data_IF_658060850125
#
_entry.id   IF_658060850125
#
_cell.length_a   1.000
_cell.length_b   1.000
_cell.length_c   1.000
_cell.angle_alpha   90.00
_cell.angle_beta   90.00
_cell.angle_gamma   90.00
#
_symmetry.space_group_name_H-M   'P 1'
#
loop_
_entity.id
_entity.type
_entity.pdbx_description
1 polymer ?
#
# COMPACT_ATOMS: atom_id res chain seq x y z
N UNK A 1 -13.81 7.29 4.85
CA UNK A 1 -12.86 5.81 4.29
C UNK A 1 -12.88 6.43 2.97
N UNK A 2 -13.59 7.15 1.96
CA UNK A 2 -12.82 7.65 0.70
C UNK A 2 -12.09 8.97 0.64
N UNK A 3 -12.71 9.38 1.60
CA UNK A 3 -11.79 11.03 1.66
C UNK A 3 -10.40 10.89 2.46
N UNK A 4 -10.52 9.64 3.24
CA UNK A 4 -8.84 9.48 3.94
C UNK A 4 -8.04 8.72 2.74
N UNK A 5 -8.47 7.71 2.02
CA UNK A 5 -7.81 7.06 0.89
C UNK A 5 -7.37 8.33 0.02
N UNK A 6 -8.33 9.29 -0.64
CA UNK A 6 -7.96 10.16 -1.55
C UNK A 6 -6.79 10.73 -0.78
N UNK A 7 -6.54 11.54 0.22
CA UNK A 7 -5.50 12.01 0.81
C UNK A 7 -4.46 11.19 0.99
N UNK A 8 -4.42 9.58 1.22
CA UNK A 8 -3.18 8.91 1.27
C UNK A 8 -2.66 8.87 0.01
N UNK A 9 -3.36 8.73 -1.14
CA UNK A 9 -3.22 8.78 -2.50
C UNK A 9 -2.16 9.83 -2.98
N UNK A 10 -2.56 10.96 -2.08
CA UNK A 10 -1.73 12.21 -3.04
C UNK A 10 -0.69 12.25 -2.34
N UNK A 11 -0.55 11.90 -0.93
CA UNK A 11 1.04 11.27 0.11
C UNK A 11 1.45 10.34 -0.87
N UNK A 12 0.86 9.21 -1.35
CA UNK A 12 1.73 8.12 -1.69
C UNK A 12 2.57 8.95 -3.27
N UNK A 13 1.41 9.30 -4.20
CA UNK A 13 2.03 10.36 -5.02
C UNK A 13 3.25 11.36 -4.58
N UNK A 14 3.14 12.11 -3.98
CA UNK A 14 4.42 12.77 -3.65
C UNK A 14 5.49 11.71 -3.07
N UNK A 15 5.62 10.83 -2.38
CA UNK A 15 6.49 10.46 -1.80
C UNK A 15 6.97 9.20 -3.12
N UNK A 16 6.61 9.38 -4.13
CA UNK A 16 7.29 8.94 -5.58
C UNK A 16 7.75 9.56 -6.28
N UNK A 17 7.02 10.91 -6.30
CA UNK A 17 7.70 11.72 -7.27
C UNK A 17 8.95 12.48 -6.06
N UNK A 18 8.93 12.57 -4.88
CA UNK A 18 10.32 12.65 -4.12
C UNK A 18 11.05 11.85 -4.64
N UNK A 19 10.93 10.29 -4.28
CA UNK A 19 11.74 9.23 -4.97
C UNK A 19 12.76 9.32 -6.20
N UNK A 20 12.06 9.53 -6.99
CA UNK A 20 12.15 10.05 -8.21
C UNK A 20 12.96 11.56 -8.77
N UNK A 21 12.26 12.27 -7.67
CA UNK A 21 13.40 14.07 -7.67
C UNK A 21 14.78 13.42 -7.15
N UNK A 22 14.70 12.52 -6.13
CA UNK A 22 16.49 12.36 -5.53
C UNK A 22 16.97 11.58 -6.20
N UNK A 23 16.84 10.51 -7.29
CA UNK A 23 17.44 9.70 -8.27
C UNK A 23 18.21 10.73 -9.31
N UNK A 24 17.59 11.98 -9.20
CA UNK A 24 18.31 12.79 -10.17
C UNK A 24 19.95 13.17 -9.58
N UNK A 25 21.05 12.94 -10.59
CA UNK A 25 22.19 13.56 -10.19
C UNK A 25 22.37 14.92 -9.88
N UNK A 26 21.99 15.68 -10.16
CA UNK A 26 21.90 17.68 -9.50
C UNK A 26 21.32 17.55 -8.25
N UNK A 27 20.24 16.49 -8.02
CA UNK A 27 19.90 16.69 -6.48
C UNK A 27 21.04 15.67 -5.66
N UNK A 28 21.28 14.83 -5.80
CA UNK A 28 22.21 13.78 -5.60
C UNK A 28 23.87 14.80 -5.39
N UNK A 29 24.25 15.60 -5.86
CA UNK A 29 25.63 16.51 -6.18
C UNK A 29 25.25 18.00 -5.04
N UNK A 30 23.69 18.24 -4.75
CA UNK A 30 23.26 19.24 -3.79
C UNK A 30 23.22 18.34 -2.68
N UNK A 31 24.06 18.22 -1.51
CA UNK A 31 24.17 17.55 0.05
C UNK A 31 22.35 18.24 1.09
N UNK A 32 22.21 19.51 0.89
CA UNK A 32 21.59 20.04 1.75
C UNK A 32 20.04 19.97 0.71
N UNK A 33 19.72 19.74 -0.36
CA UNK A 33 18.82 19.84 -0.84
C UNK A 33 18.79 18.40 -1.18
N UNK A 34 19.50 17.50 -1.03
CA UNK A 34 19.34 15.93 -1.08
C UNK A 34 19.10 15.57 0.28
N UNK A 35 19.38 16.02 1.06
CA UNK A 35 19.40 15.84 2.90
C UNK A 35 17.33 16.23 3.00
N UNK A 36 17.40 17.24 2.65
CA UNK A 36 15.88 17.91 3.12
C UNK A 36 14.67 16.82 2.24
N UNK A 37 14.47 17.01 0.93
CA UNK A 37 14.27 15.99 -0.04
C UNK A 37 13.81 14.66 0.74
N UNK A 38 14.72 13.76 0.89
CA UNK A 38 15.07 12.71 1.55
C UNK A 38 14.38 12.38 3.17
N UNK A 39 14.23 13.52 3.93
CA UNK A 39 13.51 13.22 5.35
C UNK A 39 12.48 13.60 4.97
N UNK A 40 11.70 14.45 3.97
CA UNK A 40 10.50 14.60 3.53
C UNK A 40 10.23 13.63 3.14
N UNK A 41 10.40 12.62 2.04
CA UNK A 41 9.60 11.55 2.01
C UNK A 41 10.25 10.08 3.04
N UNK A 42 11.36 10.35 3.47
CA UNK A 42 10.70 9.59 4.68
C UNK A 42 9.44 9.54 5.76
N UNK A 43 9.50 11.07 5.99
CA UNK A 43 8.43 11.25 6.77
C UNK A 43 6.98 10.91 6.24
N UNK A 44 6.76 10.36 4.96
CA UNK A 44 5.96 9.61 4.14
C UNK A 44 5.69 8.25 4.01
N UNK A 45 6.92 7.48 4.64
CA UNK A 45 6.99 6.22 4.07
C UNK A 45 6.39 5.49 4.90
N UNK A 46 5.88 5.68 6.30
CA UNK A 46 5.37 4.57 7.19
C UNK A 46 3.68 4.75 6.59
N UNK A 47 3.02 5.97 6.46
CA UNK A 47 1.55 6.02 5.98
C UNK A 47 1.80 4.89 4.39
N UNK A 48 2.72 5.44 3.60
CA UNK A 48 2.71 4.92 2.02
C UNK A 48 2.74 3.11 2.00
N UNK A 49 3.93 2.73 3.18
CA UNK A 49 3.67 1.12 3.45
C UNK A 49 2.72 0.81 3.42
N UNK A 50 1.90 1.57 4.87
CA UNK A 50 0.85 0.73 5.04
C UNK A 50 -0.05 0.92 4.40
N UNK A 51 -0.24 1.87 3.70
CA UNK A 51 -1.60 1.78 2.03
C UNK A 51 -1.09 0.71 1.58
N UNK A 52 0.45 0.36 0.99
CA UNK A 52 0.54 -0.42 0.33
C UNK A 52 0.05 -1.67 0.77
N UNK A 53 0.64 -2.30 1.75
CA UNK A 53 -0.05 -3.48 2.51
C UNK A 53 -1.40 -3.58 2.46
N UNK A 54 -2.30 -2.71 2.95
CA UNK A 54 -4.06 -2.44 2.88
C UNK A 54 -4.57 -2.56 1.29
N UNK A 55 -3.77 -2.02 0.18
CA UNK A 55 -3.72 -2.55 -1.21
C UNK A 55 -3.33 -3.93 -1.28
N UNK A 56 -2.42 -4.78 -1.26
CA UNK A 56 -2.24 -5.79 -1.27
C UNK A 56 -3.15 -6.77 -0.77
N UNK A 57 -3.83 -6.36 0.84
CA UNK A 57 -4.78 -7.34 0.95
C UNK A 57 -6.06 -6.89 0.62
N UNK A 58 -6.58 -6.05 0.02
CA UNK A 58 -7.93 -5.42 -0.97
C UNK A 58 -7.78 -6.31 -2.42
N UNK A 59 -6.20 -6.49 -2.87
CA UNK A 59 -6.47 -7.16 -4.07
C UNK A 59 -6.00 -8.95 -3.79
N UNK A 60 -5.57 -8.83 -2.66
CA UNK A 60 -5.73 -10.60 -2.46
C UNK A 60 -7.44 -11.31 -2.01
N UNK A 61 -7.91 -9.86 -1.46
CA UNK A 61 -9.26 -10.72 -0.88
C UNK A 61 -10.05 -10.51 -2.55
N UNK A 62 -10.15 -9.74 -3.67
CA UNK A 62 -10.41 -9.73 -4.65
C UNK A 62 -10.08 -11.18 -5.48
N UNK A 63 -8.94 -11.00 -5.54
CA UNK A 63 -8.57 -11.93 -6.15
C UNK A 63 -9.19 -13.74 -5.92
N UNK A 64 -9.02 -13.79 -4.19
CA UNK A 64 -9.66 -15.02 -3.75
C UNK A 64 -10.97 -15.03 -3.85
N UNK A 65 -12.28 -14.02 -4.07
CA UNK A 65 -13.20 -13.81 -4.88
C UNK A 65 -13.43 -14.75 -6.02
N UNK A 66 -12.96 -14.61 -7.09
CA UNK A 66 -12.92 -14.48 -8.28
C UNK A 66 -12.66 -15.72 -8.23
N UNK A 67 -11.17 -16.34 -7.62
CA UNK A 67 -11.18 -17.70 -7.71
C UNK A 67 -12.29 -18.80 -7.18
N UNK A 68 -12.77 -18.27 -5.88
CA UNK A 68 -13.46 -19.13 -5.32
C UNK A 68 -14.75 -19.50 -6.52
N UNK A 69 -15.32 -18.12 -7.02
CA UNK A 69 -16.54 -18.28 -8.52
C UNK A 69 -15.97 -19.45 -9.13
N UNK A 70 -15.18 -19.21 -9.54
CA UNK A 70 -14.85 -20.65 -10.94
C UNK A 70 -14.37 -21.96 -10.20
N UNK A 71 -13.95 -22.14 -8.82
CA UNK A 71 -13.31 -23.17 -8.50
C UNK A 71 -15.35 -24.32 -8.40
N UNK A 72 -14.44 -25.66 -8.11
CA UNK A 72 -16.23 -26.66 -8.07
C UNK A 72 -15.13 -27.55 -7.08
N UNK A 73 -13.95 -27.52 -6.42
CA UNK A 73 -13.56 -28.39 -5.50
C UNK A 73 -14.09 -27.61 -4.28
N UNK A 74 -14.31 -28.22 -3.34
CA UNK A 74 -14.66 -27.49 -1.70
C UNK A 74 -13.86 -27.54 -0.81
N UNK A 75 -13.08 -28.15 -0.68
CA UNK A 75 -12.10 -28.17 0.13
C UNK A 75 -11.24 -26.89 -0.11
N UNK A 76 -10.45 -26.85 -1.71
CA UNK A 76 -10.29 -25.66 -2.43
C UNK A 76 -10.63 -24.58 -2.06
N UNK A 77 -11.98 -24.23 -2.13
CA UNK A 77 -12.89 -23.22 -1.28
C UNK A 77 -12.68 -22.71 -0.38
N UNK A 78 -13.12 -24.13 0.58
CA UNK A 78 -12.74 -23.55 2.01
C UNK A 78 -11.29 -22.52 2.13
N UNK A 79 -10.28 -23.35 1.41
CA UNK A 79 -9.11 -22.95 2.01
C UNK A 79 -9.01 -21.21 1.36
N UNK A 80 -9.83 -21.02 0.11
CA UNK A 80 -9.79 -19.50 -0.31
C UNK A 80 -10.09 -18.70 0.48
N UNK A 81 -11.48 -19.24 1.13
CA UNK A 81 -12.14 -18.66 1.85
C UNK A 81 -11.18 -18.31 3.25
N UNK A 82 -10.68 -19.24 3.94
CA UNK A 82 -9.51 -18.73 5.35
C UNK A 82 -8.93 -17.85 4.79
N UNK A 83 -8.22 -18.05 3.70
CA UNK A 83 -7.45 -16.98 3.43
C UNK A 83 -7.51 -15.41 3.19
N UNK A 84 -9.12 -15.26 2.39
CA UNK A 84 -9.74 -14.20 2.54
C UNK A 84 -10.00 -13.74 3.72
N UNK A 85 -11.39 -14.46 4.61
CA UNK A 85 -11.05 -13.95 6.09
C UNK A 85 -10.11 -13.96 6.93
N UNK A 86 -8.85 -14.30 6.28
CA UNK A 86 -7.27 -13.61 7.12
C UNK A 86 -6.69 -12.06 6.77
N UNK A 87 -7.12 -11.89 5.56
CA UNK A 87 -6.74 -10.68 4.86
C UNK A 87 -7.93 -9.55 5.27
N UNK A 88 -9.10 -9.92 5.38
CA UNK A 88 -10.34 -9.13 5.67
C UNK A 88 -10.25 -8.49 7.25
N UNK A 89 -9.75 -9.67 8.06
CA UNK A 89 -8.90 -9.25 8.94
C UNK A 89 -8.06 -8.35 9.53
N UNK A 90 -6.96 -8.13 8.56
CA UNK A 90 -5.94 -6.79 8.41
C UNK A 90 -6.63 -5.82 8.24
N UNK A 91 -7.95 -5.62 7.58
CA UNK A 91 -7.41 -4.48 7.18
C UNK A 91 -8.49 -3.16 7.97
N UNK A 92 -8.79 -3.66 8.84
CA UNK A 92 -8.74 -2.71 10.14
C UNK A 92 -7.70 -1.91 10.81
N UNK A 93 -6.46 -3.16 11.19
CA UNK A 93 -5.37 -2.36 11.78
C UNK A 93 -4.71 -1.61 10.47
N UNK A 94 -5.13 -2.07 9.81
CA UNK A 94 -3.93 -1.12 8.77
C UNK A 94 -4.70 0.08 8.55
N UNK A 95 -6.35 0.42 8.17
CA UNK A 95 -7.11 1.66 8.11
C UNK A 95 -7.02 2.69 9.70
N UNK A 96 -6.63 1.98 10.64
CA UNK A 96 -6.75 2.91 12.07
C UNK A 96 -5.37 3.33 12.17
N UNK A 97 -3.97 2.77 11.41
CA UNK A 97 -2.93 3.11 11.75
C UNK A 97 -2.05 4.12 10.33
N UNK A 98 -3.16 4.10 8.97
CA UNK A 98 -3.22 5.13 8.03
C UNK A 98 -3.35 6.35 8.27
#
# INVERSE_FOLDING_TARGET
MKDMLDKIVQIEKKYVELGQTLSDPDVIADYNKFRDLSKQRKSMEETVELYYAWKKAVDAIEEAKQLIHEEKDEEMKQFLKAEMEENEAKLPDYEERM
#
